data_IF_754786485234
#
_entry.id   IF_754786485234
#
_cell.length_a   1.000
_cell.length_b   1.000
_cell.length_c   1.000
_cell.angle_alpha   90.00
_cell.angle_beta   90.00
_cell.angle_gamma   90.00
#
_symmetry.space_group_name_H-M   'P 1'
#
loop_
_entity.id
_entity.type
_entity.pdbx_description
1 polymer ?
#
# COMPACT_ATOMS: atom_id res chain seq x y z
N UNK A 1 4.98 -13.25 1.61
CA UNK A 1 4.57 -11.74 1.21
C UNK A 1 4.28 -12.12 -0.24
N UNK A 2 4.60 -12.59 -1.20
CA UNK A 2 4.56 -12.75 -2.87
C UNK A 2 2.71 -13.51 -2.50
N UNK A 3 2.75 -14.35 -1.68
CA UNK A 3 1.62 -15.26 -1.91
C UNK A 3 0.43 -14.32 -1.15
N UNK A 4 0.50 -13.12 -1.22
CA UNK A 4 -0.49 -12.44 -0.63
C UNK A 4 -1.50 -11.79 -1.35
N UNK A 5 0.40 -10.91 -1.45
CA UNK A 5 0.19 -10.29 -3.47
C UNK A 5 -0.53 -11.18 -4.56
N UNK A 6 -0.64 -12.32 -4.84
CA UNK A 6 -1.47 -12.93 -5.46
C UNK A 6 -2.43 -12.83 -5.30
N UNK A 7 -2.99 -13.13 -4.13
CA UNK A 7 -4.48 -13.53 -4.15
C UNK A 7 -5.45 -12.30 -5.68
N UNK A 8 -4.75 -10.70 -4.83
CA UNK A 8 -5.41 -9.80 -5.76
C UNK A 8 -5.31 -10.27 -7.72
N UNK A 9 -3.57 -10.40 -7.90
CA UNK A 9 -3.39 -10.98 -9.06
C UNK A 9 -3.81 -11.89 -10.07
N UNK A 10 -4.30 -13.40 -8.85
CA UNK A 10 -5.38 -14.02 -9.51
C UNK A 10 -6.13 -13.65 -9.81
N UNK A 11 -6.86 -13.35 -9.21
CA UNK A 11 -8.40 -12.50 -9.10
C UNK A 11 -8.41 -11.44 -10.22
N UNK A 12 -7.85 -10.75 -10.42
CA UNK A 12 -7.41 -10.00 -11.82
C UNK A 12 -7.11 -11.02 -13.23
N UNK A 13 -6.31 -12.25 -13.18
CA UNK A 13 -6.24 -12.83 -14.13
C UNK A 13 -7.43 -13.79 -14.40
N UNK A 14 -8.29 -14.43 -13.18
CA UNK A 14 -9.75 -15.13 -13.40
C UNK A 14 -11.04 -14.30 -13.65
N UNK A 15 -10.86 -13.22 -13.94
CA UNK A 15 -11.35 -12.31 -14.03
C UNK A 15 -12.68 -11.64 -12.92
N UNK A 16 -12.19 -12.19 -11.90
CA UNK A 16 -13.15 -11.68 -10.57
C UNK A 16 -13.23 -10.24 -10.75
N UNK A 17 -13.58 -9.19 -11.78
CA UNK A 17 -13.73 -8.05 -11.67
C UNK A 17 -14.72 -7.59 -10.53
N UNK A 18 -15.46 -7.79 -9.91
CA UNK A 18 -16.38 -7.33 -9.43
C UNK A 18 -15.54 -7.43 -7.78
N UNK A 19 -16.16 -5.94 -7.45
CA UNK A 19 -15.58 -6.15 -5.49
C UNK A 19 -15.70 -7.13 -5.03
N UNK A 20 -16.54 -7.48 -5.15
CA UNK A 20 -17.49 -8.80 -4.17
C UNK A 20 -16.60 -9.75 -4.11
N UNK A 21 -16.42 -10.36 -5.63
CA UNK A 21 -15.89 -11.31 -5.67
C UNK A 21 -14.03 -11.59 -5.34
N UNK A 22 -13.87 -10.71 -5.72
CA UNK A 22 -12.34 -9.94 -4.88
C UNK A 22 -12.12 -10.36 -3.66
N UNK A 23 -13.74 -9.33 -2.79
CA UNK A 23 -13.19 -9.61 -1.32
C UNK A 23 -13.77 -11.33 -0.70
N UNK A 24 -14.64 -11.22 -1.45
CA UNK A 24 -14.44 -13.34 -0.56
C UNK A 24 -13.45 -14.17 -1.18
N UNK A 25 -13.00 -13.87 -1.73
CA UNK A 25 -11.55 -14.53 -2.19
C UNK A 25 -10.64 -13.93 -0.98
N UNK A 26 -10.13 -12.57 -0.48
CA UNK A 26 -9.47 -12.73 0.16
C UNK A 26 -9.68 -12.52 1.73
N UNK A 27 -10.92 -12.98 1.94
CA UNK A 27 -11.43 -13.45 3.49
C UNK A 27 -10.61 -14.75 3.25
N UNK A 28 -10.98 -15.75 2.09
CA UNK A 28 -10.77 -17.32 2.20
C UNK A 28 -9.26 -17.43 2.25
N UNK A 29 -8.56 -16.28 1.52
CA UNK A 29 -7.22 -16.93 1.34
C UNK A 29 -6.33 -16.11 2.21
N UNK A 30 -6.52 -14.56 1.85
CA UNK A 30 -5.80 -13.91 2.61
C UNK A 30 -5.84 -13.48 3.98
N UNK A 31 -6.52 -13.68 4.47
CA UNK A 31 -6.90 -13.56 5.46
C UNK A 31 -6.36 -14.73 6.83
N UNK A 32 -5.90 -15.70 6.40
CA UNK A 32 -5.32 -17.12 7.15
C UNK A 32 -3.75 -16.04 7.06
N UNK A 33 -3.47 -15.93 5.89
CA UNK A 33 -1.78 -15.35 6.03
C UNK A 33 -1.93 -14.64 6.34
N UNK A 34 -2.49 -13.15 6.49
CA UNK A 34 -2.48 -12.21 7.34
C UNK A 34 -2.50 -12.40 9.33
N UNK A 35 -3.59 -13.33 9.43
CA UNK A 35 -3.51 -14.26 10.61
C UNK A 35 -1.98 -14.85 10.99
N UNK A 36 -1.52 -15.47 10.74
CA UNK A 36 -0.22 -16.23 10.60
C UNK A 36 0.91 -15.29 10.19
N UNK A 37 0.37 -14.10 10.11
CA UNK A 37 2.19 -13.28 9.55
C UNK A 37 1.88 -12.34 11.17
N UNK A 38 0.40 -12.23 11.66
CA UNK A 38 0.22 -11.66 12.75
C UNK A 38 0.70 -12.18 14.06
N UNK A 39 0.87 -13.48 14.07
CA UNK A 39 0.88 -14.31 15.43
C UNK A 39 2.34 -14.60 15.14
N UNK A 40 3.57 -14.59 13.95
CA UNK A 40 4.63 -14.32 13.59
C UNK A 40 5.37 -13.29 14.40
N UNK A 41 4.43 -11.88 14.08
CA UNK A 41 5.25 -11.08 15.03
C UNK A 41 4.70 -10.81 16.07
N UNK A 42 4.15 -11.27 16.28
CA UNK A 42 3.46 -11.08 18.22
C UNK A 42 4.50 -11.81 18.83
N UNK A 43 4.83 -13.40 18.31
CA UNK A 43 5.62 -14.05 18.72
C UNK A 43 7.38 -13.40 18.69
N UNK A 44 7.84 -12.91 17.22
CA UNK A 44 8.93 -12.43 17.85
C UNK A 44 9.65 -10.90 18.57
N UNK A 45 8.10 -10.44 18.87
CA UNK A 45 7.82 -9.14 19.82
C UNK A 45 8.42 -9.88 21.11
N UNK A 46 7.59 -11.00 21.40
CA UNK A 46 7.76 -11.27 23.46
C UNK A 46 9.25 -11.74 23.55
N UNK A 47 9.73 -12.72 22.45
CA UNK A 47 11.24 -12.72 22.66
C UNK A 47 12.28 -11.83 22.18
N UNK A 48 12.10 -10.69 22.24
CA UNK A 48 12.75 -9.64 21.55
C UNK A 48 13.12 -8.50 22.98
N UNK A 49 14.41 -8.35 22.94
CA UNK A 49 14.86 -7.23 24.06
C UNK A 49 13.95 -5.78 24.17
N UNK A 50 14.19 -5.42 24.88
CA UNK A 50 13.56 -3.92 25.09
C UNK A 50 14.50 -2.92 24.50
N UNK A 51 13.38 -2.21 23.33
CA UNK A 51 14.41 -0.95 22.49
C UNK A 51 15.52 -1.67 21.29
N UNK A 52 14.73 -2.87 20.79
CA UNK A 52 16.03 -3.53 20.01
C UNK A 52 15.74 -3.08 18.86
N UNK A 53 16.21 -2.96 18.02
CA UNK A 53 15.46 -2.96 16.12
C UNK A 53 14.45 -3.75 16.14
N UNK A 54 14.74 -4.69 16.61
CA UNK A 54 13.47 -5.96 16.09
C UNK A 54 12.20 -5.83 17.06
N UNK A 55 12.66 -5.38 18.35
CA UNK A 55 11.39 -5.23 19.24
C UNK A 55 10.20 -3.33 18.53
N UNK A 56 10.88 -2.41 18.18
CA UNK A 56 11.15 -1.77 17.38
C UNK A 56 10.01 -1.67 16.43
N UNK A 57 10.30 -3.05 15.53
CA UNK A 57 10.01 -3.03 14.01
C UNK A 57 8.77 -3.77 14.14
N UNK A 58 8.66 -5.09 14.94
CA UNK A 58 7.67 -5.38 15.34
C UNK A 58 6.41 -4.71 15.95
N UNK A 59 6.48 -3.58 16.75
CA UNK A 59 5.95 -2.53 17.58
C UNK A 59 5.55 -2.08 16.01
N UNK A 60 5.91 -1.73 15.91
CA UNK A 60 5.81 -0.48 14.47
C UNK A 60 4.65 -1.35 13.50
N UNK A 61 5.09 -2.32 13.04
CA UNK A 61 3.90 -3.06 12.27
C UNK A 61 3.14 -3.72 13.14
N UNK A 62 2.72 -3.73 14.30
CA UNK A 62 1.68 -3.78 15.07
C UNK A 62 0.95 -2.44 15.32
N UNK A 63 1.47 -1.30 15.76
CA UNK A 63 0.73 -0.23 15.62
C UNK A 63 0.33 -0.25 13.92
N UNK A 64 0.90 -0.34 13.24
CA UNK A 64 -0.03 -0.10 11.90
C UNK A 64 -1.12 -0.90 11.49
N UNK A 65 -1.35 -2.44 12.15
CA UNK A 65 -1.94 -3.21 11.56
C UNK A 65 -3.35 -3.42 11.66
N UNK A 66 -4.18 -2.41 11.55
CA UNK A 66 -5.61 -2.37 11.45
C UNK A 66 -5.35 -1.39 9.99
N UNK A 67 -4.32 -0.56 9.85
CA UNK A 67 -4.09 0.07 8.11
C UNK A 67 -3.96 -0.70 7.68
N UNK A 68 -2.99 -2.00 7.54
CA UNK A 68 -2.27 -3.05 7.19
C UNK A 68 -3.39 -3.63 6.21
N UNK A 69 -4.75 -4.44 7.34
CA UNK A 69 -5.61 -4.81 6.66
C UNK A 69 -6.88 -4.29 6.26
N UNK A 70 -6.93 -3.07 6.79
CA UNK A 70 -8.02 -2.63 5.97
C UNK A 70 -8.74 -2.84 5.11
N UNK A 71 -8.03 -3.00 3.94
CA UNK A 71 -8.67 -3.77 2.32
C UNK A 71 -9.64 -5.06 2.68
N UNK A 72 -9.30 -5.84 3.67
CA UNK A 72 -10.39 -6.83 4.34
C UNK A 72 -11.49 -6.59 5.05
N UNK A 73 -11.66 -5.19 5.47
CA UNK A 73 -12.99 -4.45 5.69
C UNK A 73 -13.71 -3.83 4.10
N UNK A 74 -13.08 -3.14 3.39
CA UNK A 74 -13.52 -2.40 2.07
C UNK A 74 -13.20 -3.05 0.68
N UNK A 75 -14.02 -3.74 0.18
CA UNK A 75 -13.45 -4.31 -1.17
C UNK A 75 -13.37 -3.73 -2.41
N UNK A 76 -13.54 -2.02 -1.91
CA UNK A 76 -13.04 -1.27 -3.05
C UNK A 76 -11.34 -0.92 -3.20
N UNK A 77 -10.98 -1.00 -1.85
CA UNK A 77 -9.26 -0.88 -1.14
C UNK A 77 -8.68 -1.94 -2.09
N UNK A 78 -7.59 -1.76 -2.63
CA UNK A 78 -6.62 -2.74 -2.90
C UNK A 78 -5.29 -2.97 -1.49
N UNK A 79 -5.11 -4.04 -1.76
CA UNK A 79 -3.25 -4.26 -1.05
C UNK A 79 -2.76 -3.34 -1.71
N UNK A 80 -2.33 -3.62 -2.82
CA UNK A 80 -1.17 -3.12 -3.21
C UNK A 80 -1.88 -1.14 -4.09
N UNK A 81 -0.66 -0.65 -3.48
CA UNK A 81 -0.27 0.70 -3.68
C UNK A 81 0.12 1.17 -5.38
N UNK A 82 0.49 0.19 -6.21
CA UNK A 82 1.87 0.45 -7.29
C UNK A 82 1.19 1.33 -7.94
N UNK A 83 -0.21 1.34 -8.19
CA UNK A 83 -0.74 2.43 -9.36
C UNK A 83 -0.54 4.03 -8.82
N UNK A 84 -0.53 3.56 -7.30
CA UNK A 84 -0.63 5.25 -6.89
C UNK A 84 0.50 5.83 -6.81
N UNK A 85 1.32 4.53 -6.41
CA UNK A 85 3.09 4.73 -6.47
C UNK A 85 3.23 5.16 -8.02
N UNK A 86 3.16 4.50 -9.07
CA UNK A 86 3.46 4.47 -10.70
C UNK A 86 3.19 5.98 -10.80
N UNK A 87 1.57 6.77 -10.23
CA UNK A 87 1.31 7.95 -10.86
C UNK A 87 2.04 8.94 -10.32
N UNK A 88 2.58 8.89 -9.14
CA UNK A 88 3.54 9.90 -8.63
C UNK A 88 4.78 9.83 -9.05
N UNK A 89 5.68 8.64 -9.46
CA UNK A 89 6.43 8.62 -10.46
C UNK A 89 7.00 9.77 -11.38
N UNK A 90 6.32 10.48 -12.26
CA UNK A 90 6.72 11.26 -12.99
C UNK A 90 6.82 12.96 -12.04
N UNK A 91 6.58 12.98 -10.79
CA UNK A 91 6.31 14.19 -9.99
C UNK A 91 7.87 13.86 -8.94
N UNK A 92 8.32 12.68 -8.57
CA UNK A 92 9.37 12.62 -8.24
C UNK A 92 10.31 12.67 -9.34
N UNK A 93 10.60 11.83 -10.23
CA UNK A 93 11.38 12.76 -11.53
C UNK A 93 11.85 14.34 -11.47
N UNK A 94 9.92 14.79 -11.56
CA UNK A 94 9.80 16.34 -12.16
C UNK A 94 11.26 16.81 -11.00
N UNK A 95 11.02 16.86 -9.35
CA UNK A 95 11.37 16.93 -8.35
C UNK A 95 12.99 17.09 -8.80
N UNK A 96 13.52 16.21 -8.88
CA UNK A 96 15.09 15.86 -9.29
C UNK A 96 15.41 16.38 -10.23
N UNK A 97 15.05 16.70 -11.28
CA UNK A 97 14.98 17.79 -12.41
C UNK A 97 14.74 19.18 -12.50
N UNK A 98 13.61 19.80 -11.55
CA UNK A 98 13.35 20.87 -11.56
C UNK A 98 14.38 21.59 -10.84
N UNK A 99 15.72 21.66 -10.78
CA UNK A 99 16.92 22.27 -9.83
C UNK A 99 17.00 23.60 -10.56
N UNK A 100 16.26 24.59 -11.20
CA UNK A 100 15.97 25.99 -11.71
C UNK A 100 14.53 26.43 -10.88
N UNK A 101 13.89 25.28 -10.43
CA UNK A 101 12.38 25.98 -9.72
C UNK A 101 12.55 26.48 -8.10
N UNK A 102 13.08 27.74 -8.16
CA UNK A 102 13.34 28.34 -6.84
C UNK A 102 12.35 29.18 -6.36
N UNK A 103 10.80 29.37 -7.03
CA UNK A 103 10.17 29.97 -6.08
C UNK A 103 9.14 29.46 -5.59
N UNK A 104 8.55 29.91 -4.28
CA UNK A 104 7.57 29.27 -3.54
C UNK A 104 6.46 28.89 -3.65
N UNK A 105 5.68 30.02 -4.56
CA UNK A 105 4.55 29.50 -5.55
C UNK A 105 4.74 29.00 -6.77
N UNK A 106 5.63 27.90 -7.21
CA UNK A 106 6.30 26.87 -8.30
C UNK A 106 5.39 25.79 -7.64
N UNK A 107 5.58 25.44 -6.30
CA UNK A 107 5.00 24.23 -5.95
C UNK A 107 3.72 23.99 -5.79
N UNK A 108 2.60 25.10 -5.70
CA UNK A 108 1.47 25.17 -6.07
C UNK A 108 1.15 24.95 -7.67
N UNK A 109 1.73 25.88 -8.22
CA UNK A 109 1.59 26.02 -9.76
C UNK A 109 1.74 24.53 -10.38
N UNK A 110 2.88 23.78 -9.82
CA UNK A 110 3.07 22.32 -10.72
C UNK A 110 2.12 21.64 -10.18
N UNK A 111 1.86 21.60 -8.84
CA UNK A 111 0.41 20.80 -8.33
C UNK A 111 -0.78 20.86 -9.26
N UNK A 112 -1.10 22.26 -9.60
CA UNK A 112 -2.39 22.74 -10.46
C UNK A 112 -2.03 21.86 -11.66
N UNK A 113 -1.53 21.68 -12.41
CA UNK A 113 -0.97 21.76 -13.62
C UNK A 113 -0.67 19.77 -14.11
N UNK A 114 -0.36 19.34 -12.55
CA UNK A 114 -0.34 17.61 -12.11
C UNK A 114 -1.64 17.70 -12.17
N UNK A 115 -2.42 17.80 -11.25
CA UNK A 115 -3.66 17.52 -10.83
C UNK A 115 -4.70 17.50 -12.60
N UNK A 116 -4.67 18.25 -13.30
CA UNK A 116 -4.94 18.71 -14.56
C UNK A 116 -4.81 17.44 -15.57
N UNK A 117 -3.47 17.38 -15.66
CA UNK A 117 -3.20 16.93 -16.48
C UNK A 117 -3.48 15.04 -16.06
N UNK A 118 -3.40 14.67 -14.54
CA UNK A 118 -3.96 13.10 -14.29
C UNK A 118 -5.02 13.03 -14.45
N UNK A 119 -5.93 14.19 -14.02
CA UNK A 119 -7.37 13.89 -14.14
C UNK A 119 -7.65 13.57 -15.56
N UNK A 120 -7.37 14.21 -16.73
CA UNK A 120 -7.26 13.86 -18.37
C UNK A 120 -6.78 13.10 -18.45
N UNK A 121 -6.18 11.85 -17.71
CA UNK A 121 -5.63 10.98 -17.95
C UNK A 121 -6.53 9.24 -17.61
N UNK A 122 -7.21 8.92 -18.54
CA UNK A 122 -7.68 7.96 -18.28
C UNK A 122 -7.93 7.50 -19.46
#
# INVERSE_FOLDING_TARGET
MDELFAVDAEARRKTLTTAAARHIRRQETGRPLLDDIRSNIDAAQSVALPSSALSKACQYAITLWKKLTRFLEYPELELSANLAENSMRPVALGRKNWIHIGSPQAGPKVAAILSVVESCRR
#
